data_IF_528454278694
#
_entry.id   IF_528454278694
#
_cell.length_a   1.000
_cell.length_b   1.000
_cell.length_c   1.000
_cell.angle_alpha   90.00
_cell.angle_beta   90.00
_cell.angle_gamma   90.00
#
_symmetry.space_group_name_H-M   'P 1'
#
loop_
_entity.id
_entity.type
_entity.pdbx_description
1 polymer ?
#
# COMPACT_ATOMS: atom_id res chain seq x y z
N UNK A 7 25.42 -22.72 21.34
CA UNK A 7 26.09 -23.04 20.05
C UNK A 7 25.28 -22.57 18.85
N UNK A 8 23.96 -22.52 19.02
CA UNK A 8 23.08 -22.06 17.95
C UNK A 8 23.45 -20.63 17.61
N UNK A 9 24.00 -19.93 18.61
CA UNK A 9 24.40 -18.54 18.45
C UNK A 9 25.77 -18.38 17.79
N UNK A 10 26.68 -19.31 18.06
CA UNK A 10 28.02 -19.25 17.49
C UNK A 10 28.02 -19.59 16.00
N UNK A 11 27.21 -20.59 15.63
CA UNK A 11 27.13 -21.02 14.23
C UNK A 11 26.86 -19.87 13.27
N UNK A 12 26.05 -18.91 13.69
CA UNK A 12 25.73 -17.76 12.85
C UNK A 12 26.97 -16.91 12.65
N UNK A 13 27.73 -16.72 13.72
CA UNK A 13 28.95 -15.93 13.67
C UNK A 13 30.05 -16.62 12.90
N UNK A 14 29.86 -17.90 12.58
CA UNK A 14 30.84 -18.65 11.82
C UNK A 14 30.37 -18.88 10.39
N UNK A 15 29.10 -18.56 10.13
CA UNK A 15 28.54 -18.71 8.80
C UNK A 15 28.41 -17.35 8.12
N UNK A 16 28.28 -16.32 8.94
CA UNK A 16 28.14 -14.96 8.43
C UNK A 16 29.50 -14.50 7.89
N UNK A 17 30.56 -14.83 8.63
CA UNK A 17 31.91 -14.46 8.23
C UNK A 17 32.30 -15.18 6.94
N UNK A 18 31.75 -16.38 6.75
CA UNK A 18 32.03 -17.17 5.56
C UNK A 18 31.30 -16.59 4.35
N UNK A 19 30.25 -15.82 4.62
CA UNK A 19 29.47 -15.20 3.54
C UNK A 19 30.07 -13.85 3.14
N UNK A 20 30.48 -13.08 4.14
CA UNK A 20 31.06 -11.77 3.89
C UNK A 20 32.44 -11.92 3.25
N UNK A 21 33.22 -12.87 3.75
CA UNK A 21 34.56 -13.10 3.22
C UNK A 21 34.46 -13.50 1.75
N UNK A 22 33.48 -14.33 1.42
CA UNK A 22 33.27 -14.76 0.04
C UNK A 22 32.71 -13.59 -0.74
N UNK A 23 32.03 -12.70 -0.03
CA UNK A 23 31.44 -11.50 -0.60
C UNK A 23 32.54 -10.58 -1.12
N UNK A 24 33.59 -10.41 -0.33
CA UNK A 24 34.71 -9.56 -0.70
C UNK A 24 35.49 -10.14 -1.87
N UNK A 25 35.38 -11.46 -2.06
CA UNK A 25 36.07 -12.13 -3.15
C UNK A 25 35.34 -11.86 -4.45
N UNK A 26 34.01 -11.87 -4.39
CA UNK A 26 33.21 -11.60 -5.58
C UNK A 26 33.21 -10.13 -5.93
N UNK A 27 33.64 -9.29 -4.98
CA UNK A 27 33.69 -7.86 -5.19
C UNK A 27 35.03 -7.47 -5.82
N UNK A 28 36.09 -8.14 -5.40
CA UNK A 28 37.41 -7.85 -5.94
C UNK A 28 37.48 -8.27 -7.39
N UNK A 29 36.87 -9.41 -7.71
CA UNK A 29 36.87 -9.92 -9.07
C UNK A 29 35.99 -9.05 -9.96
N UNK A 30 34.84 -8.65 -9.44
CA UNK A 30 33.90 -7.82 -10.18
C UNK A 30 34.48 -6.44 -10.48
N UNK A 31 35.31 -5.95 -9.57
CA UNK A 31 35.94 -4.64 -9.73
C UNK A 31 36.53 -4.48 -11.13
N UNK A 32 37.18 -5.54 -11.61
CA UNK A 32 37.81 -5.51 -12.93
C UNK A 32 36.76 -5.52 -14.04
N UNK A 33 35.66 -6.24 -13.82
CA UNK A 33 34.59 -6.33 -14.81
C UNK A 33 33.54 -5.26 -14.56
N UNK A 34 33.94 -4.18 -13.90
CA UNK A 34 33.04 -3.08 -13.60
C UNK A 34 32.77 -2.25 -14.85
N UNK A 35 33.83 -1.86 -15.54
CA UNK A 35 33.69 -1.06 -16.76
C UNK A 35 32.93 -1.83 -17.82
N UNK A 36 32.94 -3.15 -17.72
CA UNK A 36 32.24 -4.01 -18.66
C UNK A 36 30.77 -4.11 -18.27
N UNK A 37 30.52 -4.46 -17.02
CA UNK A 37 29.15 -4.59 -16.52
C UNK A 37 28.44 -3.25 -16.65
N UNK A 38 29.21 -2.17 -16.59
CA UNK A 38 28.66 -0.83 -16.70
C UNK A 38 28.07 -0.54 -18.07
N UNK A 39 28.72 -1.04 -19.12
CA UNK A 39 28.24 -0.84 -20.49
C UNK A 39 26.86 -1.48 -20.61
N UNK A 40 26.76 -2.70 -20.10
CA UNK A 40 25.52 -3.46 -20.13
C UNK A 40 24.34 -2.64 -19.61
N UNK A 41 24.54 -2.02 -18.45
CA UNK A 41 23.51 -1.21 -17.83
C UNK A 41 23.17 0.08 -18.57
N UNK A 42 23.91 0.35 -19.65
CA UNK A 42 23.67 1.56 -20.45
C UNK A 42 22.91 1.27 -21.74
N UNK A 43 23.18 0.11 -22.34
CA UNK A 43 22.55 -0.27 -23.59
C UNK A 43 21.05 0.02 -23.65
N UNK A 44 20.28 -0.40 -22.63
CA UNK A 44 18.84 -0.15 -22.61
C UNK A 44 18.44 1.28 -22.94
N UNK A 45 19.28 2.23 -22.54
CA UNK A 45 19.02 3.64 -22.78
C UNK A 45 19.79 4.19 -23.98
N UNK A 46 21.00 3.69 -24.19
CA UNK A 46 21.84 4.14 -25.29
C UNK A 46 21.34 3.72 -26.67
N UNK A 47 20.39 2.79 -26.72
CA UNK A 47 19.87 2.33 -28.00
C UNK A 47 18.39 2.62 -28.17
N UNK A 48 17.67 2.74 -27.06
CA UNK A 48 16.24 3.02 -27.10
C UNK A 48 15.94 4.50 -27.23
N UNK A 49 16.82 5.35 -26.68
CA UNK A 49 16.62 6.79 -26.75
C UNK A 49 17.96 7.53 -26.84
N UNK A 50 18.66 7.37 -27.97
CA UNK A 50 19.96 8.03 -28.20
C UNK A 50 19.98 9.55 -28.00
N UNK A 51 18.82 10.19 -28.01
CA UNK A 51 18.78 11.63 -27.80
C UNK A 51 18.94 11.91 -26.30
N UNK A 52 18.48 10.97 -25.49
CA UNK A 52 18.59 11.10 -24.03
C UNK A 52 20.08 11.15 -23.71
N UNK A 53 20.48 12.11 -22.90
CA UNK A 53 21.90 12.23 -22.54
C UNK A 53 22.19 11.99 -21.06
N UNK A 54 22.99 10.97 -20.81
CA UNK A 54 23.38 10.60 -19.46
C UNK A 54 24.73 11.21 -19.11
N UNK A 55 24.75 12.14 -18.16
CA UNK A 55 25.98 12.79 -17.76
C UNK A 55 26.18 12.75 -16.24
N UNK A 56 27.43 12.63 -15.82
CA UNK A 56 27.76 12.59 -14.40
C UNK A 56 27.65 13.99 -13.81
N UNK A 57 26.45 14.33 -13.34
CA UNK A 57 26.20 15.64 -12.76
C UNK A 57 27.22 15.91 -11.66
N UNK A 58 27.79 14.84 -11.12
CA UNK A 58 28.78 14.94 -10.06
C UNK A 58 30.01 15.69 -10.56
N UNK A 59 30.85 16.19 -9.64
CA UNK A 59 32.05 16.93 -10.02
C UNK A 59 33.05 16.04 -10.77
N UNK A 60 33.11 14.78 -10.34
CA UNK A 60 34.01 13.79 -10.94
C UNK A 60 33.87 12.49 -10.15
N UNK A 61 32.66 11.96 -10.12
CA UNK A 61 32.38 10.73 -9.38
C UNK A 61 31.98 9.56 -10.28
N UNK A 62 32.85 9.17 -11.22
CA UNK A 62 32.51 8.05 -12.10
C UNK A 62 32.76 6.73 -11.37
N UNK A 63 33.55 6.81 -10.30
CA UNK A 63 33.90 5.65 -9.50
C UNK A 63 32.73 5.25 -8.62
N UNK A 64 32.13 6.23 -7.95
CA UNK A 64 30.97 5.98 -7.08
C UNK A 64 29.98 5.05 -7.77
N UNK A 65 29.88 5.19 -9.09
CA UNK A 65 28.98 4.37 -9.88
C UNK A 65 29.61 3.01 -10.15
N UNK A 66 30.91 3.03 -10.47
CA UNK A 66 31.65 1.81 -10.76
C UNK A 66 31.71 0.91 -9.52
N UNK A 67 31.78 1.53 -8.35
CA UNK A 67 31.83 0.77 -7.10
C UNK A 67 30.46 0.21 -6.74
N UNK A 68 29.46 1.07 -6.67
CA UNK A 68 28.11 0.64 -6.34
C UNK A 68 27.72 -0.57 -7.18
N UNK A 69 28.15 -0.59 -8.43
CA UNK A 69 27.87 -1.70 -9.34
C UNK A 69 28.70 -2.92 -8.95
N UNK A 70 30.01 -2.71 -8.82
CA UNK A 70 30.93 -3.79 -8.46
C UNK A 70 30.52 -4.51 -7.18
N UNK A 71 29.55 -3.94 -6.47
CA UNK A 71 29.06 -4.55 -5.23
C UNK A 71 27.81 -5.38 -5.47
N UNK A 72 26.73 -4.71 -5.87
CA UNK A 72 25.46 -5.39 -6.14
C UNK A 72 25.68 -6.62 -7.01
N UNK A 73 26.20 -6.39 -8.22
CA UNK A 73 26.46 -7.48 -9.15
C UNK A 73 27.39 -8.49 -8.50
N UNK A 74 28.25 -8.02 -7.61
CA UNK A 74 29.17 -8.90 -6.92
C UNK A 74 28.41 -9.86 -6.03
N UNK A 75 27.23 -9.45 -5.61
CA UNK A 75 26.36 -10.26 -4.75
C UNK A 75 25.67 -11.30 -5.62
N UNK A 76 25.72 -11.07 -6.94
CA UNK A 76 25.10 -11.97 -7.89
C UNK A 76 26.00 -13.17 -8.19
N UNK A 77 27.29 -12.91 -8.34
CA UNK A 77 28.26 -13.94 -8.63
C UNK A 77 28.66 -14.67 -7.35
N UNK A 78 28.40 -14.03 -6.21
CA UNK A 78 28.72 -14.61 -4.91
C UNK A 78 27.54 -15.32 -4.29
N UNK A 79 26.35 -15.10 -4.85
CA UNK A 79 25.13 -15.74 -4.35
C UNK A 79 25.27 -17.25 -4.21
N UNK A 80 26.01 -17.90 -5.12
CA UNK A 80 26.18 -19.36 -5.04
C UNK A 80 26.69 -19.83 -3.69
N UNK A 81 27.55 -19.02 -3.07
CA UNK A 81 28.12 -19.35 -1.77
C UNK A 81 27.19 -18.89 -0.65
N UNK A 82 26.61 -17.71 -0.82
CA UNK A 82 25.71 -17.12 0.16
C UNK A 82 24.52 -18.05 0.41
N UNK A 83 23.86 -18.47 -0.66
CA UNK A 83 22.72 -19.37 -0.55
C UNK A 83 23.15 -20.67 0.12
N UNK A 84 24.36 -21.12 -0.19
CA UNK A 84 24.88 -22.35 0.39
C UNK A 84 25.00 -22.22 1.90
N UNK A 85 25.66 -21.17 2.36
CA UNK A 85 25.83 -20.95 3.79
C UNK A 85 24.49 -20.80 4.48
N UNK A 86 23.58 -20.07 3.83
CA UNK A 86 22.24 -19.85 4.38
C UNK A 86 21.56 -21.19 4.66
N UNK A 87 21.37 -21.97 3.61
CA UNK A 87 20.74 -23.28 3.70
C UNK A 87 21.37 -24.18 4.75
N UNK A 88 22.68 -24.31 4.69
CA UNK A 88 23.42 -25.16 5.62
C UNK A 88 23.35 -24.63 7.05
N UNK A 89 22.58 -23.56 7.26
CA UNK A 89 22.43 -22.97 8.58
C UNK A 89 21.00 -23.17 9.11
N UNK A 90 20.13 -23.73 8.28
CA UNK A 90 18.75 -23.95 8.71
C UNK A 90 18.25 -25.38 8.51
N UNK A 91 18.68 -26.05 7.44
CA UNK A 91 18.26 -27.42 7.20
C UNK A 91 19.38 -28.26 6.59
N UNK A 92 19.55 -29.49 7.07
CA UNK A 92 18.77 -30.13 8.14
C UNK A 92 18.95 -29.44 9.49
N UNK A 93 20.01 -28.64 9.59
CA UNK A 93 20.36 -27.90 10.79
C UNK A 93 19.27 -27.78 11.85
N UNK A 94 18.12 -27.20 11.47
CA UNK A 94 17.03 -27.03 12.42
C UNK A 94 15.64 -27.45 11.92
N UNK A 95 15.43 -27.47 10.61
CA UNK A 95 14.13 -27.83 10.07
C UNK A 95 14.08 -29.20 9.38
N UNK A 96 14.50 -29.23 8.12
CA UNK A 96 14.49 -30.47 7.36
C UNK A 96 15.37 -31.53 8.02
N UNK A 97 15.71 -32.57 7.27
CA UNK A 97 16.54 -33.64 7.81
C UNK A 97 17.32 -34.35 6.72
N UNK A 98 16.62 -34.91 5.74
CA UNK A 98 17.26 -35.60 4.64
C UNK A 98 18.29 -34.65 4.04
N UNK A 99 19.29 -35.19 3.35
CA UNK A 99 20.31 -34.32 2.76
C UNK A 99 20.38 -34.48 1.24
N UNK A 100 19.47 -35.28 0.70
CA UNK A 100 19.38 -35.50 -0.74
C UNK A 100 18.46 -34.42 -1.28
N UNK A 101 17.76 -33.75 -0.37
CA UNK A 101 16.83 -32.67 -0.72
C UNK A 101 17.55 -31.35 -0.52
N UNK A 102 18.77 -31.43 -0.01
CA UNK A 102 19.60 -30.26 0.25
C UNK A 102 20.23 -29.75 -1.04
N UNK A 103 20.93 -30.64 -1.74
CA UNK A 103 21.59 -30.27 -2.99
C UNK A 103 20.61 -29.66 -3.98
N UNK A 104 19.45 -30.30 -4.22
CA UNK A 104 18.47 -29.75 -5.16
C UNK A 104 17.99 -28.37 -4.71
N UNK A 105 18.14 -28.10 -3.43
CA UNK A 105 17.74 -26.82 -2.86
C UNK A 105 18.75 -25.77 -3.30
N UNK A 106 20.03 -26.13 -3.24
CA UNK A 106 21.11 -25.23 -3.63
C UNK A 106 20.99 -24.90 -5.11
N UNK A 107 21.05 -25.93 -5.95
CA UNK A 107 20.94 -25.75 -7.40
C UNK A 107 19.74 -24.89 -7.76
N UNK A 108 18.55 -25.32 -7.32
CA UNK A 108 17.35 -24.58 -7.62
C UNK A 108 17.46 -23.12 -7.20
N UNK A 109 17.79 -22.90 -5.93
CA UNK A 109 17.94 -21.54 -5.41
C UNK A 109 19.00 -20.77 -6.18
N UNK A 110 20.00 -21.49 -6.68
CA UNK A 110 21.08 -20.87 -7.45
C UNK A 110 20.55 -20.35 -8.79
N UNK A 111 19.90 -21.22 -9.55
CA UNK A 111 19.37 -20.84 -10.85
C UNK A 111 18.24 -19.83 -10.68
N UNK A 112 17.50 -19.96 -9.57
CA UNK A 112 16.39 -19.06 -9.28
C UNK A 112 16.91 -17.66 -9.04
N UNK A 113 18.19 -17.55 -8.68
CA UNK A 113 18.80 -16.26 -8.43
C UNK A 113 19.09 -15.63 -9.78
N UNK A 114 19.74 -16.40 -10.66
CA UNK A 114 20.06 -15.92 -12.00
C UNK A 114 18.77 -15.54 -12.70
N UNK A 115 17.73 -16.34 -12.48
CA UNK A 115 16.43 -16.09 -13.07
C UNK A 115 15.86 -14.80 -12.47
N UNK A 116 15.91 -14.72 -11.14
CA UNK A 116 15.41 -13.55 -10.45
C UNK A 116 16.19 -12.30 -10.84
N UNK A 117 17.43 -12.50 -11.26
CA UNK A 117 18.29 -11.39 -11.66
C UNK A 117 18.01 -11.03 -13.11
N UNK A 118 17.86 -12.05 -13.96
CA UNK A 118 17.59 -11.86 -15.38
C UNK A 118 16.23 -11.20 -15.59
N UNK A 119 15.22 -11.69 -14.86
CA UNK A 119 13.87 -11.16 -14.96
C UNK A 119 13.83 -9.64 -14.93
N UNK A 120 14.30 -9.07 -13.82
CA UNK A 120 14.31 -7.62 -13.65
C UNK A 120 15.04 -6.89 -14.78
N UNK A 121 16.32 -7.21 -14.96
CA UNK A 121 17.13 -6.57 -15.99
C UNK A 121 16.56 -6.66 -17.41
N UNK A 122 15.87 -7.76 -17.71
CA UNK A 122 15.32 -7.95 -19.04
C UNK A 122 13.81 -7.72 -19.18
N UNK A 123 13.10 -7.65 -18.06
CA UNK A 123 11.67 -7.44 -18.10
C UNK A 123 11.22 -6.19 -17.34
N UNK A 124 11.53 -6.15 -16.04
CA UNK A 124 11.15 -5.02 -15.21
C UNK A 124 11.75 -3.69 -15.65
N UNK A 125 13.07 -3.58 -15.56
CA UNK A 125 13.77 -2.36 -15.93
C UNK A 125 13.33 -1.77 -17.28
N UNK A 126 13.34 -2.59 -18.35
CA UNK A 126 12.93 -2.08 -19.65
C UNK A 126 11.50 -1.54 -19.67
N UNK A 127 10.59 -2.28 -19.05
CA UNK A 127 9.19 -1.88 -18.99
C UNK A 127 9.03 -0.65 -18.10
N UNK A 128 9.98 -0.47 -17.19
CA UNK A 128 9.96 0.65 -16.27
C UNK A 128 10.21 1.96 -17.00
N UNK A 129 11.33 2.02 -17.72
CA UNK A 129 11.69 3.21 -18.49
C UNK A 129 10.56 3.63 -19.42
N UNK A 130 9.90 2.64 -20.03
CA UNK A 130 8.81 2.90 -20.95
C UNK A 130 7.72 3.73 -20.27
N UNK A 131 7.51 3.50 -18.98
CA UNK A 131 6.52 4.26 -18.21
C UNK A 131 7.12 5.51 -17.59
N UNK A 132 8.44 5.61 -17.64
CA UNK A 132 9.12 6.76 -17.06
C UNK A 132 9.23 7.91 -18.06
N UNK A 133 9.72 7.61 -19.26
CA UNK A 133 9.87 8.62 -20.30
C UNK A 133 9.30 8.17 -21.64
N UNK A 134 8.85 6.92 -21.70
CA UNK A 134 8.28 6.40 -22.93
C UNK A 134 6.77 6.58 -23.01
N UNK A 135 6.23 7.48 -22.20
CA UNK A 135 4.80 7.73 -22.18
C UNK A 135 4.41 8.94 -23.03
N UNK A 136 4.09 8.68 -24.29
CA UNK A 136 3.69 9.75 -25.18
C UNK A 136 4.84 10.58 -25.70
N UNK A 137 4.50 11.60 -26.48
CA UNK A 137 5.49 12.50 -27.07
C UNK A 137 6.00 13.51 -26.06
N UNK A 138 6.33 13.01 -24.87
CA UNK A 138 6.85 13.85 -23.80
C UNK A 138 8.37 13.85 -23.91
N UNK A 139 8.84 13.97 -25.15
CA UNK A 139 10.27 13.98 -25.45
C UNK A 139 10.86 15.37 -25.28
N UNK A 140 10.00 16.39 -25.34
CA UNK A 140 10.44 17.77 -25.22
C UNK A 140 10.93 18.10 -23.82
N UNK A 141 10.37 17.43 -22.82
CA UNK A 141 10.75 17.66 -21.42
C UNK A 141 11.91 16.78 -20.98
N UNK A 142 12.53 16.06 -21.91
CA UNK A 142 13.64 15.19 -21.53
C UNK A 142 14.63 14.85 -22.64
N UNK A 143 15.77 15.52 -22.61
CA UNK A 143 16.85 15.29 -23.56
C UNK A 143 18.17 15.51 -22.80
N UNK A 144 18.69 16.75 -22.68
CA UNK A 144 19.93 16.73 -21.90
C UNK A 144 19.55 16.88 -20.43
N UNK A 145 18.47 16.18 -20.05
CA UNK A 145 17.93 16.23 -18.70
C UNK A 145 18.27 15.00 -17.86
N UNK A 146 18.41 13.85 -18.51
CA UNK A 146 18.70 12.61 -17.80
C UNK A 146 19.94 12.67 -16.89
N UNK A 147 19.78 12.13 -15.69
CA UNK A 147 20.85 12.09 -14.70
C UNK A 147 21.30 10.64 -14.50
N UNK A 148 22.56 10.36 -14.81
CA UNK A 148 23.10 9.01 -14.66
C UNK A 148 22.80 8.39 -13.30
N UNK A 149 23.06 9.13 -12.24
CA UNK A 149 22.81 8.65 -10.89
C UNK A 149 21.40 8.09 -10.74
N UNK A 150 20.42 8.99 -10.74
CA UNK A 150 19.01 8.61 -10.61
C UNK A 150 18.73 7.30 -11.35
N UNK A 151 19.13 7.26 -12.61
CA UNK A 151 18.94 6.09 -13.46
C UNK A 151 19.73 4.89 -12.98
N UNK A 152 21.06 4.98 -13.09
CA UNK A 152 21.95 3.91 -12.66
C UNK A 152 21.59 3.39 -11.27
N UNK A 153 21.49 4.30 -10.32
CA UNK A 153 21.15 3.93 -8.94
C UNK A 153 19.87 3.12 -8.95
N UNK A 154 18.90 3.56 -9.75
CA UNK A 154 17.62 2.88 -9.88
C UNK A 154 17.81 1.46 -10.44
N UNK A 155 18.45 1.37 -11.60
CA UNK A 155 18.69 0.09 -12.25
C UNK A 155 19.20 -0.97 -11.28
N UNK A 156 20.36 -0.72 -10.69
CA UNK A 156 20.96 -1.66 -9.75
C UNK A 156 19.99 -2.03 -8.62
N UNK A 157 19.66 -1.06 -7.78
CA UNK A 157 18.74 -1.30 -6.67
C UNK A 157 17.54 -2.13 -7.12
N UNK A 158 17.02 -1.82 -8.31
CA UNK A 158 15.88 -2.53 -8.86
C UNK A 158 16.25 -3.97 -9.23
N UNK A 159 17.39 -4.13 -9.89
CA UNK A 159 17.85 -5.44 -10.32
C UNK A 159 18.17 -6.36 -9.15
N UNK A 160 18.66 -5.81 -8.05
CA UNK A 160 18.99 -6.59 -6.88
C UNK A 160 17.74 -7.00 -6.10
N UNK A 161 16.98 -6.01 -5.65
CA UNK A 161 15.76 -6.26 -4.89
C UNK A 161 14.96 -7.41 -5.50
N UNK A 162 14.87 -7.43 -6.82
CA UNK A 162 14.15 -8.49 -7.52
C UNK A 162 14.89 -9.82 -7.45
N UNK A 163 16.22 -9.75 -7.62
CA UNK A 163 17.02 -10.96 -7.57
C UNK A 163 16.81 -11.69 -6.27
N UNK A 164 16.77 -10.93 -5.17
CA UNK A 164 16.57 -11.49 -3.84
C UNK A 164 15.10 -11.85 -3.60
N UNK A 165 14.22 -10.90 -3.90
CA UNK A 165 12.78 -11.11 -3.71
C UNK A 165 12.36 -12.50 -4.20
N UNK A 166 12.85 -12.87 -5.37
CA UNK A 166 12.54 -14.17 -5.97
C UNK A 166 12.76 -15.33 -5.00
N UNK A 167 13.65 -15.12 -4.03
CA UNK A 167 13.95 -16.16 -3.05
C UNK A 167 12.80 -16.53 -2.12
N UNK A 168 12.09 -15.52 -1.63
CA UNK A 168 10.97 -15.77 -0.72
C UNK A 168 10.28 -17.11 -1.01
N UNK A 169 9.91 -17.36 -2.28
CA UNK A 169 9.25 -18.61 -2.64
C UNK A 169 9.92 -19.84 -2.01
N UNK A 170 11.06 -20.23 -2.58
CA UNK A 170 11.79 -21.40 -2.09
C UNK A 170 12.02 -21.32 -0.59
N UNK A 171 12.48 -20.17 -0.11
CA UNK A 171 12.73 -19.97 1.30
C UNK A 171 11.47 -20.19 2.12
N UNK A 172 10.32 -19.82 1.56
CA UNK A 172 9.04 -19.98 2.23
C UNK A 172 8.48 -21.38 1.98
N UNK A 173 8.75 -21.93 0.80
CA UNK A 173 8.29 -23.26 0.45
C UNK A 173 8.74 -24.23 1.53
N UNK A 174 10.04 -24.26 1.78
CA UNK A 174 10.63 -25.13 2.78
C UNK A 174 10.00 -24.87 4.15
N UNK A 175 9.68 -23.60 4.42
CA UNK A 175 9.07 -23.23 5.69
C UNK A 175 7.73 -23.92 5.89
N UNK A 176 7.02 -24.13 4.79
CA UNK A 176 5.71 -24.78 4.86
C UNK A 176 5.84 -26.30 4.96
N UNK A 177 6.68 -26.88 4.10
CA UNK A 177 6.88 -28.32 4.12
C UNK A 177 7.30 -28.79 5.51
N UNK A 178 8.07 -27.95 6.20
CA UNK A 178 8.53 -28.27 7.55
C UNK A 178 7.37 -28.18 8.52
N UNK A 179 6.39 -27.35 8.19
CA UNK A 179 5.22 -27.19 9.04
C UNK A 179 5.24 -25.91 9.86
N UNK A 180 6.23 -25.07 9.61
CA UNK A 180 6.35 -23.80 10.33
C UNK A 180 5.23 -22.83 9.95
N UNK A 181 4.89 -22.82 8.67
CA UNK A 181 3.84 -21.94 8.17
C UNK A 181 2.91 -22.71 7.23
N UNK A 182 1.61 -22.65 7.50
CA UNK A 182 0.63 -23.35 6.68
C UNK A 182 0.19 -22.48 5.50
N UNK A 183 -0.28 -23.12 4.41
CA UNK A 183 -0.73 -22.38 3.22
C UNK A 183 -1.81 -21.36 3.56
N UNK A 184 -2.69 -21.72 4.50
CA UNK A 184 -3.76 -20.83 4.91
C UNK A 184 -3.23 -19.59 5.60
N UNK A 185 -2.29 -19.78 6.54
CA UNK A 185 -1.70 -18.66 7.26
C UNK A 185 -1.23 -17.58 6.31
N UNK A 186 -0.92 -17.96 5.08
CA UNK A 186 -0.47 -17.01 4.08
C UNK A 186 -1.66 -16.34 3.40
N UNK A 187 -2.67 -17.14 3.10
CA UNK A 187 -3.88 -16.64 2.45
C UNK A 187 -4.50 -15.54 3.30
N UNK A 188 -4.19 -15.54 4.59
CA UNK A 188 -4.70 -14.54 5.51
C UNK A 188 -3.72 -13.37 5.62
N UNK A 189 -2.52 -13.58 5.11
CA UNK A 189 -1.49 -12.55 5.14
C UNK A 189 -1.43 -11.83 3.80
N UNK A 190 -2.24 -12.30 2.85
CA UNK A 190 -2.32 -11.73 1.52
C UNK A 190 -2.40 -10.21 1.57
N UNK A 191 -3.47 -9.71 2.19
CA UNK A 191 -3.71 -8.28 2.32
C UNK A 191 -2.52 -7.53 2.93
N UNK A 192 -1.94 -8.10 3.98
CA UNK A 192 -0.81 -7.46 4.65
C UNK A 192 0.44 -7.42 3.78
N UNK A 193 0.68 -8.49 3.02
CA UNK A 193 1.84 -8.55 2.15
C UNK A 193 1.73 -7.52 1.04
N UNK A 194 0.50 -7.25 0.59
CA UNK A 194 0.26 -6.28 -0.46
C UNK A 194 1.02 -4.99 -0.19
N UNK A 195 1.02 -4.55 1.06
CA UNK A 195 1.72 -3.33 1.44
C UNK A 195 3.22 -3.58 1.34
N UNK A 196 3.65 -4.77 1.74
CA UNK A 196 5.07 -5.14 1.68
C UNK A 196 5.60 -4.92 0.27
N UNK A 197 4.87 -5.43 -0.71
CA UNK A 197 5.27 -5.28 -2.10
C UNK A 197 5.16 -3.83 -2.53
N UNK A 198 4.24 -3.10 -1.91
CA UNK A 198 4.05 -1.69 -2.22
C UNK A 198 5.01 -0.79 -1.44
N UNK A 199 5.61 -1.35 -0.39
CA UNK A 199 6.57 -0.61 0.42
C UNK A 199 7.92 -0.68 -0.29
N UNK A 200 8.35 -1.91 -0.58
CA UNK A 200 9.61 -2.12 -1.28
C UNK A 200 9.52 -1.47 -2.66
N UNK A 201 8.34 -1.55 -3.26
CA UNK A 201 8.14 -0.97 -4.57
C UNK A 201 8.24 0.54 -4.58
N UNK A 202 8.08 1.15 -3.41
CA UNK A 202 8.17 2.60 -3.28
C UNK A 202 9.57 3.03 -2.88
N UNK A 203 10.30 2.11 -2.25
CA UNK A 203 11.66 2.38 -1.80
C UNK A 203 12.66 2.46 -2.94
N UNK A 204 12.33 1.86 -4.08
CA UNK A 204 13.24 1.87 -5.22
C UNK A 204 12.66 2.56 -6.47
N UNK A 205 11.34 2.53 -6.60
CA UNK A 205 10.69 3.16 -7.75
C UNK A 205 10.39 4.63 -7.46
N UNK A 206 10.51 5.50 -8.47
CA UNK A 206 10.25 6.93 -8.32
C UNK A 206 8.77 7.29 -8.23
N UNK A 207 8.01 6.96 -9.27
CA UNK A 207 6.59 7.26 -9.32
C UNK A 207 5.72 6.02 -9.18
N UNK A 208 4.41 6.24 -9.00
CA UNK A 208 3.45 5.16 -8.83
C UNK A 208 3.56 4.11 -9.94
N UNK A 209 3.36 4.55 -11.18
CA UNK A 209 3.43 3.67 -12.35
C UNK A 209 4.49 2.59 -12.23
N UNK A 210 5.68 2.98 -11.79
CA UNK A 210 6.78 2.03 -11.61
C UNK A 210 6.59 1.21 -10.35
N UNK A 211 6.40 1.89 -9.22
CA UNK A 211 6.19 1.24 -7.94
C UNK A 211 5.23 0.07 -8.09
N UNK A 212 4.06 0.36 -8.63
CA UNK A 212 3.02 -0.64 -8.84
C UNK A 212 3.50 -1.74 -9.77
N UNK A 213 4.05 -1.33 -10.91
CA UNK A 213 4.55 -2.25 -11.92
C UNK A 213 5.30 -3.42 -11.28
N UNK A 214 6.58 -3.20 -11.02
CA UNK A 214 7.45 -4.19 -10.42
C UNK A 214 6.80 -5.00 -9.30
N UNK A 215 6.12 -4.32 -8.39
CA UNK A 215 5.46 -4.98 -7.26
C UNK A 215 4.64 -6.20 -7.67
N UNK A 216 3.60 -5.97 -8.46
CA UNK A 216 2.72 -7.05 -8.91
C UNK A 216 3.47 -8.36 -9.13
N UNK A 217 4.55 -8.35 -9.93
CA UNK A 217 5.33 -9.57 -10.19
C UNK A 217 5.72 -10.35 -8.94
N UNK A 218 6.20 -9.64 -7.91
CA UNK A 218 6.59 -10.31 -6.67
C UNK A 218 5.36 -10.98 -6.06
N UNK A 219 4.32 -10.19 -5.85
CA UNK A 219 3.07 -10.68 -5.29
C UNK A 219 2.64 -11.96 -6.03
N UNK A 220 2.55 -11.84 -7.34
CA UNK A 220 2.15 -12.95 -8.21
C UNK A 220 2.96 -14.21 -7.90
N UNK A 221 4.28 -14.08 -7.90
CA UNK A 221 5.15 -15.21 -7.60
C UNK A 221 4.84 -15.77 -6.22
N UNK A 222 4.55 -14.87 -5.28
CA UNK A 222 4.22 -15.28 -3.92
C UNK A 222 2.96 -16.15 -3.94
N UNK A 223 2.12 -15.93 -4.94
CA UNK A 223 0.89 -16.72 -5.08
C UNK A 223 1.24 -18.11 -5.56
N UNK A 224 2.33 -18.23 -6.33
CA UNK A 224 2.76 -19.52 -6.83
C UNK A 224 3.15 -20.37 -5.63
N UNK A 225 3.92 -19.77 -4.72
CA UNK A 225 4.36 -20.45 -3.51
C UNK A 225 3.20 -21.13 -2.81
N UNK A 226 2.18 -20.35 -2.45
CA UNK A 226 1.01 -20.90 -1.77
C UNK A 226 0.34 -21.96 -2.63
N UNK A 227 0.35 -21.74 -3.95
CA UNK A 227 -0.25 -22.69 -4.88
C UNK A 227 0.48 -24.03 -4.73
N UNK A 228 1.79 -23.98 -4.60
CA UNK A 228 2.61 -25.18 -4.43
C UNK A 228 2.21 -25.91 -3.16
N UNK A 229 1.43 -25.23 -2.31
CA UNK A 229 0.99 -25.83 -1.07
C UNK A 229 0.14 -27.06 -1.30
N UNK A 230 0.77 -28.09 -1.84
CA UNK A 230 0.09 -29.36 -2.12
C UNK A 230 0.53 -30.39 -1.09
N UNK A 231 -0.30 -30.59 -0.08
CA UNK A 231 0.03 -31.55 0.98
C UNK A 231 -1.04 -32.64 1.06
N UNK B 7 -3.46 31.51 24.97
CA UNK B 7 -4.87 31.61 24.51
C UNK B 7 -5.16 30.66 23.35
N UNK B 8 -4.12 30.34 22.59
CA UNK B 8 -4.27 29.42 21.46
C UNK B 8 -4.70 28.06 22.02
N UNK B 9 -4.32 27.81 23.26
CA UNK B 9 -4.64 26.57 23.94
C UNK B 9 -6.07 26.54 24.51
N UNK B 10 -6.55 27.69 24.96
CA UNK B 10 -7.90 27.76 25.53
C UNK B 10 -8.97 27.67 24.45
N UNK B 11 -8.73 28.32 23.31
CA UNK B 11 -9.69 28.32 22.21
C UNK B 11 -10.15 26.92 21.82
N UNK B 12 -9.24 25.95 21.89
CA UNK B 12 -9.57 24.57 21.56
C UNK B 12 -10.53 23.99 22.58
N UNK B 13 -10.27 24.29 23.86
CA UNK B 13 -11.11 23.81 24.94
C UNK B 13 -12.47 24.50 24.96
N UNK B 14 -12.61 25.56 24.17
CA UNK B 14 -13.88 26.28 24.09
C UNK B 14 -14.59 25.98 22.77
N UNK B 15 -13.88 25.32 21.86
CA UNK B 15 -14.46 24.96 20.57
C UNK B 15 -14.78 23.47 20.53
N UNK B 16 -14.08 22.71 21.36
CA UNK B 16 -14.29 21.26 21.43
C UNK B 16 -15.60 21.00 22.17
N UNK B 17 -15.82 21.75 23.25
CA UNK B 17 -17.03 21.59 24.04
C UNK B 17 -18.24 22.01 23.23
N UNK B 18 -18.05 22.93 22.29
CA UNK B 18 -19.14 23.40 21.44
C UNK B 18 -19.48 22.35 20.38
N UNK B 19 -18.53 21.48 20.10
CA UNK B 19 -18.74 20.42 19.11
C UNK B 19 -19.36 19.18 19.76
N UNK B 20 -18.89 18.84 20.95
CA UNK B 20 -19.41 17.68 21.67
C UNK B 20 -20.83 17.93 22.14
N UNK B 21 -21.08 19.14 22.64
CA UNK B 21 -22.39 19.50 23.13
C UNK B 21 -23.40 19.45 21.98
N UNK B 22 -22.98 19.89 20.81
CA UNK B 22 -23.83 19.88 19.63
C UNK B 22 -23.95 18.42 19.17
N UNK B 23 -22.94 17.63 19.51
CA UNK B 23 -22.89 16.22 19.16
C UNK B 23 -23.99 15.47 19.91
N UNK B 24 -24.13 15.78 21.20
CA UNK B 24 -25.13 15.14 22.05
C UNK B 24 -26.55 15.55 21.64
N UNK B 25 -26.66 16.66 20.93
CA UNK B 25 -27.95 17.14 20.48
C UNK B 25 -28.37 16.36 19.24
N UNK B 26 -27.41 16.07 18.37
CA UNK B 26 -27.69 15.32 17.17
C UNK B 26 -27.88 13.85 17.46
N UNK B 27 -27.46 13.43 18.65
CA UNK B 27 -27.58 12.04 19.07
C UNK B 27 -28.94 11.80 19.72
N UNK B 28 -29.39 12.79 20.48
CA UNK B 28 -30.68 12.68 21.15
C UNK B 28 -31.81 12.68 20.13
N UNK B 29 -31.65 13.49 19.09
CA UNK B 29 -32.65 13.59 18.03
C UNK B 29 -32.65 12.34 17.18
N UNK B 30 -31.45 11.84 16.88
CA UNK B 30 -31.30 10.65 16.06
C UNK B 30 -31.84 9.40 16.76
N UNK B 31 -31.74 9.39 18.08
CA UNK B 31 -32.22 8.26 18.87
C UNK B 31 -33.62 7.85 18.45
N UNK B 32 -34.49 8.85 18.22
CA UNK B 32 -35.86 8.59 17.81
C UNK B 32 -35.94 8.06 16.38
N UNK B 33 -35.04 8.53 15.53
CA UNK B 33 -35.01 8.11 14.12
C UNK B 33 -34.06 6.94 13.95
N UNK B 34 -33.82 6.20 15.01
CA UNK B 34 -32.92 5.05 14.98
C UNK B 34 -33.59 3.87 14.28
N UNK B 35 -34.81 3.55 14.71
CA UNK B 35 -35.55 2.44 14.12
C UNK B 35 -35.82 2.69 12.65
N UNK B 36 -35.83 3.96 12.26
CA UNK B 36 -36.05 4.35 10.88
C UNK B 36 -34.76 4.20 10.08
N UNK B 37 -33.69 4.84 10.57
CA UNK B 37 -32.40 4.77 9.90
C UNK B 37 -31.93 3.33 9.83
N UNK B 38 -32.40 2.52 10.77
CA UNK B 38 -32.03 1.10 10.81
C UNK B 38 -32.59 0.31 9.64
N UNK B 39 -33.81 0.64 9.22
CA UNK B 39 -34.42 -0.04 8.08
C UNK B 39 -33.58 0.21 6.85
N UNK B 40 -33.22 1.48 6.65
CA UNK B 40 -32.41 1.91 5.52
C UNK B 40 -31.18 1.03 5.35
N UNK B 41 -30.46 0.80 6.45
CA UNK B 41 -29.25 -0.01 6.46
C UNK B 41 -29.49 -1.50 6.20
N UNK B 42 -30.75 -1.90 6.12
CA UNK B 42 -31.09 -3.30 5.88
C UNK B 42 -31.52 -3.57 4.44
N UNK B 43 -32.19 -2.60 3.83
CA UNK B 43 -32.67 -2.73 2.46
C UNK B 43 -31.66 -3.36 1.50
N UNK B 44 -30.42 -2.84 1.47
CA UNK B 44 -29.40 -3.39 0.58
C UNK B 44 -29.27 -4.91 0.62
N UNK B 45 -29.54 -5.49 1.78
CA UNK B 45 -29.46 -6.94 1.96
C UNK B 45 -30.82 -7.62 1.92
N UNK B 46 -31.84 -6.94 2.44
CA UNK B 46 -33.19 -7.48 2.46
C UNK B 46 -33.85 -7.61 1.10
N UNK B 47 -33.27 -6.95 0.09
CA UNK B 47 -33.86 -6.99 -1.25
C UNK B 47 -32.93 -7.66 -2.26
N UNK B 48 -31.63 -7.60 -2.01
CA UNK B 48 -30.65 -8.19 -2.91
C UNK B 48 -30.48 -9.69 -2.68
N UNK B 49 -30.64 -10.12 -1.43
CA UNK B 49 -30.48 -11.54 -1.08
C UNK B 49 -31.44 -11.94 0.03
N UNK B 50 -32.75 -11.97 -0.25
CA UNK B 50 -33.77 -12.35 0.73
C UNK B 50 -33.57 -13.69 1.41
N UNK B 51 -32.74 -14.56 0.84
CA UNK B 51 -32.48 -15.85 1.47
C UNK B 51 -31.51 -15.65 2.62
N UNK B 52 -30.65 -14.64 2.49
CA UNK B 52 -29.69 -14.32 3.53
C UNK B 52 -30.47 -13.93 4.78
N UNK B 53 -30.13 -14.53 5.92
CA UNK B 53 -30.85 -14.23 7.14
C UNK B 53 -30.00 -13.52 8.19
N UNK B 54 -30.45 -12.32 8.57
CA UNK B 54 -29.77 -11.51 9.57
C UNK B 54 -30.42 -11.69 10.94
N UNK B 55 -29.70 -12.30 11.86
CA UNK B 55 -30.23 -12.53 13.20
C UNK B 55 -29.28 -12.02 14.28
N UNK B 56 -29.84 -11.48 15.35
CA UNK B 56 -29.06 -10.97 16.46
C UNK B 56 -28.49 -12.13 17.26
N UNK B 57 -27.30 -12.59 16.87
CA UNK B 57 -26.63 -13.70 17.53
C UNK B 57 -26.54 -13.42 19.03
N UNK B 58 -26.59 -12.14 19.38
CA UNK B 58 -26.52 -11.70 20.77
C UNK B 58 -27.70 -12.26 21.56
N UNK B 59 -27.60 -12.29 22.90
CA UNK B 59 -28.68 -12.82 23.74
C UNK B 59 -29.95 -11.97 23.63
N UNK B 60 -29.74 -10.66 23.50
CA UNK B 60 -30.84 -9.69 23.38
C UNK B 60 -30.25 -8.29 23.34
N UNK B 61 -29.43 -8.04 22.32
CA UNK B 61 -28.78 -6.75 22.16
C UNK B 61 -29.18 -5.99 20.90
N UNK B 62 -30.48 -5.71 20.73
CA UNK B 62 -30.93 -4.99 19.54
C UNK B 62 -30.65 -3.50 19.72
N UNK B 63 -30.43 -3.10 20.97
CA UNK B 63 -30.16 -1.72 21.30
C UNK B 63 -28.74 -1.35 20.94
N UNK B 64 -27.79 -2.23 21.26
CA UNK B 64 -26.38 -2.00 20.96
C UNK B 64 -26.22 -1.56 19.51
N UNK B 65 -27.09 -2.06 18.64
CA UNK B 65 -27.06 -1.73 17.22
C UNK B 65 -27.77 -0.40 17.00
N UNK B 66 -28.89 -0.21 17.71
CA UNK B 66 -29.67 1.00 17.60
C UNK B 66 -28.88 2.22 18.10
N UNK B 67 -28.05 2.00 19.12
CA UNK B 67 -27.24 3.06 19.68
C UNK B 67 -26.05 3.38 18.77
N UNK B 68 -25.28 2.36 18.43
CA UNK B 68 -24.12 2.54 17.56
C UNK B 68 -24.51 3.34 16.31
N UNK B 69 -25.73 3.11 15.83
CA UNK B 69 -26.23 3.82 14.65
C UNK B 69 -26.59 5.26 15.02
N UNK B 70 -27.38 5.40 16.09
CA UNK B 70 -27.81 6.72 16.55
C UNK B 70 -26.64 7.66 16.82
N UNK B 71 -25.43 7.11 16.84
CA UNK B 71 -24.23 7.92 17.09
C UNK B 71 -23.59 8.35 15.78
N UNK B 72 -23.07 7.38 15.03
CA UNK B 72 -22.41 7.66 13.74
C UNK B 72 -23.27 8.58 12.90
N UNK B 73 -24.49 8.14 12.58
CA UNK B 73 -25.40 8.94 11.77
C UNK B 73 -25.63 10.29 12.45
N UNK B 74 -25.55 10.30 13.77
CA UNK B 74 -25.74 11.53 14.51
C UNK B 74 -24.62 12.51 14.21
N UNK B 75 -23.45 11.95 13.85
CA UNK B 75 -22.28 12.75 13.52
C UNK B 75 -22.47 13.32 12.12
N UNK B 76 -23.43 12.74 11.38
CA UNK B 76 -23.72 13.18 10.02
C UNK B 76 -24.62 14.41 10.03
N UNK B 77 -25.61 14.41 10.91
CA UNK B 77 -26.55 15.52 11.02
C UNK B 77 -25.93 16.65 11.84
N UNK B 78 -24.91 16.32 12.63
CA UNK B 78 -24.24 17.29 13.47
C UNK B 78 -23.00 17.86 12.81
N UNK B 79 -22.58 17.25 11.69
CA UNK B 79 -21.41 17.70 10.97
C UNK B 79 -21.48 19.19 10.61
N UNK B 80 -22.67 19.70 10.28
CA UNK B 80 -22.79 21.13 9.92
C UNK B 80 -22.21 22.06 10.99
N UNK B 81 -22.31 21.65 12.25
CA UNK B 81 -21.80 22.45 13.35
C UNK B 81 -20.33 22.14 13.60
N UNK B 82 -20.00 20.85 13.52
CA UNK B 82 -18.62 20.38 13.73
C UNK B 82 -17.67 21.03 12.73
N UNK B 83 -18.05 21.02 11.45
CA UNK B 83 -17.23 21.61 10.42
C UNK B 83 -17.10 23.11 10.65
N UNK B 84 -18.16 23.72 11.16
CA UNK B 84 -18.17 25.14 11.44
C UNK B 84 -17.15 25.49 12.52
N UNK B 85 -17.21 24.77 13.63
CA UNK B 85 -16.30 25.01 14.74
C UNK B 85 -14.86 24.75 14.31
N UNK B 86 -14.66 23.70 13.52
CA UNK B 86 -13.34 23.34 13.02
C UNK B 86 -12.73 24.51 12.26
N UNK B 87 -13.41 24.91 11.19
CA UNK B 87 -12.96 26.02 10.34
C UNK B 87 -12.70 27.31 11.12
N UNK B 88 -13.66 27.70 11.95
CA UNK B 88 -13.53 28.91 12.74
C UNK B 88 -12.44 28.82 13.80
N UNK B 89 -11.70 27.71 13.76
CA UNK B 89 -10.61 27.49 14.72
C UNK B 89 -9.25 27.53 14.02
N UNK B 90 -9.26 27.60 12.70
CA UNK B 90 -8.01 27.62 11.95
C UNK B 90 -7.88 28.80 10.97
N UNK B 91 -8.97 29.18 10.33
CA UNK B 91 -8.92 30.32 9.40
C UNK B 91 -10.17 31.18 9.48
N UNK B 92 -10.00 32.50 9.47
CA UNK B 92 -8.72 33.22 9.38
C UNK B 92 -7.84 32.99 10.61
N UNK B 93 -8.47 32.53 11.70
CA UNK B 93 -7.81 32.25 12.97
C UNK B 93 -6.28 32.19 12.91
N UNK B 94 -5.74 31.29 12.11
CA UNK B 94 -4.28 31.14 12.01
C UNK B 94 -3.70 31.07 10.61
N UNK B 95 -4.52 30.68 9.63
CA UNK B 95 -4.01 30.56 8.26
C UNK B 95 -4.55 31.63 7.30
N UNK B 96 -5.74 31.39 6.76
CA UNK B 96 -6.34 32.33 5.82
C UNK B 96 -6.52 33.70 6.46
N UNK B 97 -7.38 34.53 5.87
CA UNK B 97 -7.63 35.87 6.40
C UNK B 97 -8.98 36.40 5.97
N UNK B 98 -9.20 36.48 4.66
CA UNK B 98 -10.47 36.97 4.14
C UNK B 98 -11.58 36.15 4.80
N UNK B 99 -12.78 36.72 4.90
CA UNK B 99 -13.87 35.99 5.53
C UNK B 99 -15.01 35.73 4.56
N UNK B 100 -14.80 36.08 3.29
CA UNK B 100 -15.78 35.85 2.24
C UNK B 100 -15.48 34.48 1.64
N UNK B 101 -14.30 33.96 1.99
CA UNK B 101 -13.86 32.66 1.51
C UNK B 101 -14.12 31.63 2.61
N UNK B 102 -14.64 32.12 3.73
CA UNK B 102 -14.97 31.28 4.88
C UNK B 102 -16.32 30.61 4.69
N UNK B 103 -17.33 31.40 4.35
CA UNK B 103 -18.68 30.87 4.13
C UNK B 103 -18.70 29.78 3.07
N UNK B 104 -18.11 30.05 1.88
CA UNK B 104 -18.11 29.03 0.83
C UNK B 104 -17.38 27.77 1.28
N UNK B 105 -16.53 27.91 2.29
CA UNK B 105 -15.78 26.79 2.83
C UNK B 105 -16.75 25.91 3.61
N UNK B 106 -17.57 26.54 4.45
CA UNK B 106 -18.54 25.83 5.25
C UNK B 106 -19.52 25.09 4.35
N UNK B 107 -20.19 25.84 3.48
CA UNK B 107 -21.16 25.26 2.55
C UNK B 107 -20.56 24.08 1.80
N UNK B 108 -19.43 24.31 1.13
CA UNK B 108 -18.77 23.26 0.38
C UNK B 108 -18.48 22.05 1.26
N UNK B 109 -17.79 22.27 2.37
CA UNK B 109 -17.45 21.20 3.29
C UNK B 109 -18.70 20.49 3.79
N UNK B 110 -19.79 21.25 3.91
CA UNK B 110 -21.06 20.69 4.38
C UNK B 110 -21.64 19.71 3.35
N UNK B 111 -21.78 20.17 2.11
CA UNK B 111 -22.32 19.34 1.04
C UNK B 111 -21.36 18.20 0.74
N UNK B 112 -20.06 18.46 0.89
CA UNK B 112 -19.04 17.44 0.64
C UNK B 112 -19.14 16.33 1.66
N UNK B 113 -19.80 16.60 2.78
CA UNK B 113 -19.97 15.61 3.83
C UNK B 113 -21.12 14.72 3.40
N UNK B 114 -22.22 15.34 2.97
CA UNK B 114 -23.38 14.59 2.52
C UNK B 114 -22.98 13.74 1.32
N UNK B 115 -22.11 14.30 0.49
CA UNK B 115 -21.61 13.59 -0.69
C UNK B 115 -20.72 12.45 -0.23
N UNK B 116 -19.83 12.75 0.69
CA UNK B 116 -18.93 11.74 1.22
C UNK B 116 -19.68 10.64 1.95
N UNK B 117 -20.85 10.98 2.47
CA UNK B 117 -21.69 10.03 3.18
C UNK B 117 -22.52 9.22 2.20
N UNK B 118 -23.09 9.90 1.21
CA UNK B 118 -23.91 9.26 0.20
C UNK B 118 -23.09 8.28 -0.65
N UNK B 119 -21.90 8.74 -1.05
CA UNK B 119 -21.01 7.91 -1.87
C UNK B 119 -20.87 6.49 -1.32
N UNK B 120 -20.39 6.38 -0.09
CA UNK B 120 -20.19 5.08 0.54
C UNK B 120 -21.47 4.24 0.58
N UNK B 121 -22.50 4.77 1.23
CA UNK B 121 -23.77 4.06 1.35
C UNK B 121 -24.40 3.62 0.03
N UNK B 122 -24.20 4.41 -1.02
CA UNK B 122 -24.80 4.10 -2.32
C UNK B 122 -23.84 3.51 -3.35
N UNK B 123 -22.54 3.59 -3.10
CA UNK B 123 -21.56 3.05 -4.04
C UNK B 123 -20.65 2.01 -3.41
N UNK B 124 -19.92 2.41 -2.38
CA UNK B 124 -18.98 1.52 -1.70
C UNK B 124 -19.65 0.29 -1.09
N UNK B 125 -20.50 0.51 -0.08
CA UNK B 125 -21.19 -0.58 0.59
C UNK B 125 -21.82 -1.61 -0.34
N UNK B 126 -22.63 -1.16 -1.32
CA UNK B 126 -23.27 -2.10 -2.25
C UNK B 126 -22.25 -2.93 -3.04
N UNK B 127 -21.23 -2.26 -3.55
CA UNK B 127 -20.19 -2.94 -4.33
C UNK B 127 -19.37 -3.86 -3.41
N UNK B 128 -19.38 -3.56 -2.12
CA UNK B 128 -18.64 -4.35 -1.14
C UNK B 128 -19.28 -5.72 -0.98
N UNK B 129 -20.56 -5.74 -0.66
CA UNK B 129 -21.31 -6.98 -0.47
C UNK B 129 -21.16 -7.89 -1.69
N UNK B 130 -21.22 -7.29 -2.88
CA UNK B 130 -21.10 -8.04 -4.12
C UNK B 130 -19.82 -8.86 -4.14
N UNK B 131 -18.76 -8.33 -3.54
CA UNK B 131 -17.48 -9.03 -3.48
C UNK B 131 -17.39 -9.89 -2.22
N UNK B 132 -18.32 -9.70 -1.30
CA UNK B 132 -18.33 -10.44 -0.05
C UNK B 132 -19.07 -11.78 -0.21
N UNK B 133 -20.28 -11.72 -0.74
CA UNK B 133 -21.08 -12.93 -0.94
C UNK B 133 -21.67 -13.02 -2.34
N UNK B 134 -21.47 -11.97 -3.14
CA UNK B 134 -21.99 -11.96 -4.49
C UNK B 134 -21.00 -12.50 -5.51
N UNK B 135 -19.98 -13.21 -5.02
CA UNK B 135 -18.97 -13.78 -5.91
C UNK B 135 -19.26 -15.22 -6.29
N UNK B 136 -19.94 -15.40 -7.41
CA UNK B 136 -20.26 -16.74 -7.86
C UNK B 136 -21.40 -17.40 -7.12
N UNK B 137 -21.68 -18.65 -7.47
CA UNK B 137 -22.75 -19.42 -6.85
C UNK B 137 -22.32 -19.97 -5.50
N UNK B 138 -21.71 -19.10 -4.70
CA UNK B 138 -21.25 -19.47 -3.37
C UNK B 138 -22.39 -19.17 -2.40
N UNK B 139 -23.60 -19.52 -2.82
CA UNK B 139 -24.80 -19.29 -2.02
C UNK B 139 -25.02 -20.42 -1.02
N UNK B 140 -24.43 -21.57 -1.29
CA UNK B 140 -24.58 -22.73 -0.42
C UNK B 140 -23.89 -22.54 0.92
N UNK B 141 -22.83 -21.72 0.94
CA UNK B 141 -22.09 -21.46 2.16
C UNK B 141 -22.60 -20.25 2.92
N UNK B 142 -23.75 -19.72 2.53
CA UNK B 142 -24.28 -18.55 3.21
C UNK B 142 -25.78 -18.31 3.07
N UNK B 143 -26.53 -18.71 4.10
CA UNK B 143 -27.98 -18.51 4.15
C UNK B 143 -28.33 -18.21 5.61
N UNK B 144 -28.54 -19.21 6.48
CA UNK B 144 -28.85 -18.70 7.83
C UNK B 144 -27.50 -18.52 8.54
N UNK B 145 -26.53 -17.99 7.81
CA UNK B 145 -25.18 -17.78 8.31
C UNK B 145 -24.87 -16.33 8.65
N UNK B 146 -25.47 -15.40 7.93
CA UNK B 146 -25.23 -13.97 8.13
C UNK B 146 -25.42 -13.51 9.57
N UNK B 147 -24.51 -12.67 10.03
CA UNK B 147 -24.54 -12.11 11.37
C UNK B 147 -24.77 -10.60 11.29
N UNK B 148 -25.88 -10.13 11.85
CA UNK B 148 -26.21 -8.71 11.84
C UNK B 148 -25.05 -7.82 12.27
N UNK B 149 -24.43 -8.16 13.40
CA UNK B 149 -23.31 -7.39 13.91
C UNK B 149 -22.25 -7.16 12.84
N UNK B 150 -21.52 -8.21 12.50
CA UNK B 150 -20.47 -8.15 11.49
C UNK B 150 -20.87 -7.21 10.35
N UNK B 151 -22.07 -7.41 9.83
CA UNK B 151 -22.59 -6.61 8.74
C UNK B 151 -22.86 -5.17 9.16
N UNK B 152 -23.87 -4.98 10.00
CA UNK B 152 -24.24 -3.65 10.48
C UNK B 152 -23.02 -2.86 10.94
N UNK B 153 -22.21 -3.47 11.80
CA UNK B 153 -21.01 -2.81 12.31
C UNK B 153 -20.17 -2.34 11.13
N UNK B 154 -20.04 -3.20 10.13
CA UNK B 154 -19.27 -2.89 8.93
C UNK B 154 -19.87 -1.68 8.19
N UNK B 155 -21.16 -1.78 7.87
CA UNK B 155 -21.85 -0.71 7.16
C UNK B 155 -21.57 0.67 7.76
N UNK B 156 -21.92 0.84 9.03
CA UNK B 156 -21.70 2.11 9.72
C UNK B 156 -20.24 2.57 9.64
N UNK B 157 -19.35 1.81 10.27
CA UNK B 157 -17.93 2.14 10.26
C UNK B 157 -17.47 2.52 8.86
N UNK B 158 -17.95 1.79 7.87
CA UNK B 158 -17.59 2.05 6.48
C UNK B 158 -18.19 3.36 5.99
N UNK B 159 -19.46 3.58 6.28
CA UNK B 159 -20.16 4.79 5.86
C UNK B 159 -19.58 6.06 6.48
N UNK B 160 -19.06 5.93 7.71
CA UNK B 160 -18.48 7.07 8.40
C UNK B 160 -17.08 7.40 7.88
N UNK B 161 -16.17 6.44 8.03
CA UNK B 161 -14.80 6.61 7.57
C UNK B 161 -14.75 7.35 6.24
N UNK B 162 -15.63 6.96 5.32
CA UNK B 162 -15.69 7.59 4.01
C UNK B 162 -16.23 9.01 4.09
N UNK B 163 -17.30 9.19 4.86
CA UNK B 163 -17.89 10.50 5.02
C UNK B 163 -16.84 11.51 5.48
N UNK B 164 -15.98 11.07 6.40
CA UNK B 164 -14.93 11.92 6.93
C UNK B 164 -13.75 12.01 5.97
N UNK B 165 -13.28 10.85 5.50
CA UNK B 165 -12.15 10.80 4.58
C UNK B 165 -12.29 11.87 3.49
N UNK B 166 -13.48 11.96 2.92
CA UNK B 166 -13.75 12.93 1.86
C UNK B 166 -13.29 14.34 2.21
N UNK B 167 -13.17 14.62 3.51
CA UNK B 167 -12.75 15.94 3.97
C UNK B 167 -11.30 16.28 3.66
N UNK B 168 -10.40 15.31 3.80
CA UNK B 168 -8.99 15.55 3.53
C UNK B 168 -8.78 16.56 2.39
N UNK B 169 -9.45 16.35 1.25
CA UNK B 169 -9.30 17.27 0.12
C UNK B 169 -9.39 18.74 0.53
N UNK B 170 -10.59 19.20 0.83
CA UNK B 170 -10.79 20.60 1.23
C UNK B 170 -9.87 20.99 2.38
N UNK B 171 -9.78 20.14 3.39
CA UNK B 171 -8.93 20.40 4.54
C UNK B 171 -7.47 20.56 4.11
N UNK B 172 -7.07 19.81 3.09
CA UNK B 172 -5.71 19.87 2.59
C UNK B 172 -5.57 20.97 1.55
N UNK B 173 -6.65 21.23 0.81
CA UNK B 173 -6.65 22.27 -0.21
C UNK B 173 -6.23 23.59 0.44
N UNK B 174 -6.96 23.98 1.47
CA UNK B 174 -6.68 25.22 2.19
C UNK B 174 -5.26 25.22 2.73
N UNK B 175 -4.77 24.04 3.12
CA UNK B 175 -3.42 23.90 3.65
C UNK B 175 -2.39 24.30 2.61
N UNK B 176 -2.69 24.04 1.34
CA UNK B 176 -1.78 24.37 0.26
C UNK B 176 -1.87 25.84 -0.13
N UNK B 177 -3.09 26.33 -0.30
CA UNK B 177 -3.29 27.73 -0.68
C UNK B 177 -2.63 28.64 0.34
N UNK B 178 -2.57 28.19 1.59
CA UNK B 178 -1.95 28.97 2.66
C UNK B 178 -0.43 28.90 2.53
N UNK B 179 0.05 27.83 1.92
CA UNK B 179 1.48 27.65 1.73
C UNK B 179 2.11 26.70 2.71
N UNK B 180 1.29 26.09 3.56
CA UNK B 180 1.76 25.14 4.55
C UNK B 180 2.31 23.87 3.89
N UNK B 181 1.63 23.44 2.82
CA UNK B 181 2.05 22.24 2.10
C UNK B 181 1.98 22.48 0.60
N UNK B 182 3.07 22.18 -0.10
CA UNK B 182 3.13 22.39 -1.55
C UNK B 182 2.63 21.15 -2.29
N UNK B 183 2.15 21.33 -3.53
CA UNK B 183 1.64 20.21 -4.33
C UNK B 183 2.69 19.11 -4.49
N UNK B 184 3.95 19.51 -4.64
CA UNK B 184 5.04 18.56 -4.79
C UNK B 184 5.23 17.71 -3.53
N UNK B 185 5.21 18.37 -2.38
CA UNK B 185 5.38 17.68 -1.10
C UNK B 185 4.43 16.50 -0.98
N UNK B 186 3.32 16.55 -1.72
CA UNK B 186 2.33 15.49 -1.70
C UNK B 186 2.71 14.41 -2.71
N UNK B 187 3.17 14.84 -3.88
CA UNK B 187 3.56 13.93 -4.94
C UNK B 187 4.67 13.00 -4.44
N UNK B 188 5.36 13.44 -3.39
CA UNK B 188 6.44 12.65 -2.80
C UNK B 188 5.90 11.81 -1.64
N UNK B 189 4.67 12.12 -1.22
CA UNK B 189 4.04 11.39 -0.13
C UNK B 189 3.06 10.36 -0.69
N UNK B 190 2.91 10.36 -2.01
CA UNK B 190 2.03 9.43 -2.70
C UNK B 190 2.20 8.01 -2.19
N UNK B 191 3.41 7.49 -2.32
CA UNK B 191 3.74 6.14 -1.89
C UNK B 191 3.39 5.88 -0.43
N UNK B 192 3.73 6.81 0.45
CA UNK B 192 3.45 6.65 1.87
C UNK B 192 1.96 6.66 2.18
N UNK B 193 1.20 7.49 1.46
CA UNK B 193 -0.24 7.57 1.68
C UNK B 193 -0.91 6.27 1.26
N UNK B 194 -0.35 5.60 0.26
CA UNK B 194 -0.89 4.35 -0.23
C UNK B 194 -1.14 3.39 0.92
N UNK B 195 -0.23 3.37 1.88
CA UNK B 195 -0.37 2.49 3.03
C UNK B 195 -1.49 3.01 3.92
N UNK B 196 -1.60 4.34 4.01
CA UNK B 196 -2.63 4.98 4.81
C UNK B 196 -4.00 4.50 4.36
N UNK B 197 -4.23 4.52 3.05
CA UNK B 197 -5.50 4.08 2.49
C UNK B 197 -5.65 2.58 2.66
N UNK B 198 -4.53 1.87 2.74
CA UNK B 198 -4.55 0.43 2.91
C UNK B 198 -4.59 0.03 4.38
N UNK B 199 -4.28 0.98 5.26
CA UNK B 199 -4.31 0.74 6.69
C UNK B 199 -5.75 0.92 7.16
N UNK B 200 -6.35 2.03 6.77
CA UNK B 200 -7.73 2.33 7.12
C UNK B 200 -8.63 1.31 6.44
N UNK B 201 -8.27 0.95 5.22
CA UNK B 201 -9.05 -0.02 4.46
C UNK B 201 -9.04 -1.40 5.09
N UNK B 202 -8.06 -1.67 5.93
CA UNK B 202 -7.95 -2.96 6.60
C UNK B 202 -8.61 -2.92 7.97
N UNK B 203 -8.75 -1.72 8.51
CA UNK B 203 -9.36 -1.53 9.82
C UNK B 203 -10.88 -1.68 9.80
N UNK B 204 -11.48 -1.50 8.63
CA UNK B 204 -12.94 -1.62 8.53
C UNK B 204 -13.41 -2.73 7.58
N UNK B 205 -12.57 -3.08 6.61
CA UNK B 205 -12.92 -4.13 5.66
C UNK B 205 -12.41 -5.49 6.16
N UNK B 206 -13.18 -6.56 5.89
CA UNK B 206 -12.80 -7.91 6.31
C UNK B 206 -11.69 -8.55 5.49
N UNK B 207 -11.94 -8.73 4.20
CA UNK B 207 -10.98 -9.35 3.29
C UNK B 207 -10.31 -8.34 2.35
N UNK B 208 -9.30 -8.80 1.62
CA UNK B 208 -8.58 -7.95 0.68
C UNK B 208 -9.49 -7.27 -0.32
N UNK B 209 -10.24 -8.07 -1.09
CA UNK B 209 -11.16 -7.57 -2.10
C UNK B 209 -11.86 -6.27 -1.67
N UNK B 210 -12.33 -6.24 -0.43
CA UNK B 210 -13.01 -5.05 0.09
C UNK B 210 -12.00 -3.96 0.47
N UNK B 211 -11.06 -4.33 1.34
CA UNK B 211 -10.02 -3.40 1.79
C UNK B 211 -9.51 -2.56 0.61
N UNK B 212 -9.09 -3.25 -0.44
CA UNK B 212 -8.58 -2.62 -1.64
C UNK B 212 -9.63 -1.75 -2.30
N UNK B 213 -10.81 -2.34 -2.51
CA UNK B 213 -11.93 -1.65 -3.15
C UNK B 213 -12.04 -0.21 -2.66
N UNK B 214 -12.70 -0.03 -1.52
CA UNK B 214 -12.91 1.28 -0.91
C UNK B 214 -11.67 2.18 -0.94
N UNK B 215 -10.53 1.64 -0.54
CA UNK B 215 -9.29 2.40 -0.51
C UNK B 215 -9.06 3.24 -1.77
N UNK B 216 -8.97 2.57 -2.91
CA UNK B 216 -8.72 3.24 -4.19
C UNK B 216 -9.46 4.58 -4.30
N UNK B 217 -10.78 4.59 -4.06
CA UNK B 217 -11.57 5.82 -4.14
C UNK B 217 -10.97 6.99 -3.36
N UNK B 218 -10.55 6.75 -2.11
CA UNK B 218 -9.96 7.80 -1.29
C UNK B 218 -8.72 8.33 -1.99
N UNK B 219 -7.80 7.43 -2.29
CA UNK B 219 -6.56 7.76 -2.98
C UNK B 219 -6.86 8.64 -4.18
N UNK B 220 -7.73 8.13 -5.05
CA UNK B 220 -8.14 8.83 -6.26
C UNK B 220 -8.54 10.27 -5.96
N UNK B 221 -9.44 10.45 -5.00
CA UNK B 221 -9.91 11.78 -4.63
C UNK B 221 -8.72 12.63 -4.16
N UNK B 222 -7.79 12.00 -3.46
CA UNK B 222 -6.62 12.69 -2.96
C UNK B 222 -5.79 13.20 -4.14
N UNK B 223 -5.92 12.53 -5.28
CA UNK B 223 -5.21 12.94 -6.48
C UNK B 223 -5.87 14.19 -7.07
N UNK B 224 -7.17 14.33 -6.83
CA UNK B 224 -7.90 15.49 -7.31
C UNK B 224 -7.35 16.71 -6.59
N UNK B 225 -7.18 16.58 -5.28
CA UNK B 225 -6.67 17.67 -4.45
C UNK B 225 -5.38 18.23 -5.04
N UNK B 226 -4.38 17.38 -5.24
CA UNK B 226 -3.11 17.80 -5.79
C UNK B 226 -3.32 18.41 -7.18
N UNK B 227 -4.27 17.84 -7.93
CA UNK B 227 -4.57 18.33 -9.26
C UNK B 227 -5.02 19.79 -9.16
N UNK B 228 -5.85 20.07 -8.16
CA UNK B 228 -6.35 21.42 -7.93
C UNK B 228 -5.19 22.36 -7.63
N UNK B 229 -4.01 21.79 -7.40
CA UNK B 229 -2.83 22.59 -7.11
C UNK B 229 -2.47 23.50 -8.27
N UNK B 230 -3.36 24.43 -8.60
CA UNK B 230 -3.15 25.37 -9.68
C UNK B 230 -2.75 26.72 -9.08
N UNK B 231 -1.45 27.00 -9.07
CA UNK B 231 -0.96 28.25 -8.52
C UNK B 231 -0.23 29.06 -9.59
#
# INVERSE_FOLDING_TARGET
MGMPLTEHLRELRYRLIISIIAFLIGSGIAFYFAKYVFEILKEPILKSYPEVELITLSPTEPLFILIKISLAVGFIIASPVILYQFWRFIEPALYSHEKRAFIPLLLGSILLFMLGALFAYFIVLPLALKFLLGLGFTQLLATPYLSVDMYISFVLKLVVAFGIAFEMPIVLYVLQKAGVITPEQLASFRKYFIVIAFVIGAIIAPDVSTQVLMAIPLLLLYEISIFLGKLATRKKKEIGSGASMNIFEMLRIDEGLRLKIYKDTEGYYTIGIGHLLTKSPSLNAAKSELDKAIGRNTNGVITKDEAEKLFNQDVDAAVRGILRNAKLKPVYDSLDAVRRAALINMVFQMGETGVAGFTNSLRMLQQKRWDEAAVNLAKSRWYNQTPNRAKRVITTFRTGTWDAYKNLELYKHHHHHH
MGMPLTEHLRELRYRLIISIIAFLIGSGIAFYFAKYVFEILKEPILKSYPEVELITLSPTEPLFILIKISLAVGFIIASPVILYQFWRFIEPALYSHEKRAFIPLLLGSILLFMLGALFAYFIVLPLALKFLLGLGFTQLLATPYLSVDMYISFVLKLVVAFGIAFEMPIVLYVLQKAGVITPEQLASFRKYFIVIAFVIGAIIAPDVSTQVLMAIPLLLLYEISIFLGKLATRKKKEIGSGASMNIFEMLRIDEGLRLKIYKDTEGYYTIGIGHLLTKSPSLNAAKSELDKAIGRNTNGVITKDEAEKLFNQDVDAAVRGILRNAKLKPVYDSLDAVRRAALINMVFQMGETGVAGFTNSLRMLQQKRWDEAAVNLAKSRWYNQTPNRAKRVITTFRTGTWDAYKNLELYKHHHHHH
#
